data_IF_479398355500
#
_entry.id   IF_479398355500
#
_cell.length_a   1.000
_cell.length_b   1.000
_cell.length_c   1.000
_cell.angle_alpha   90.00
_cell.angle_beta   90.00
_cell.angle_gamma   90.00
#
_symmetry.space_group_name_H-M   'P 1'
#
loop_
_entity.id
_entity.type
_entity.pdbx_description
1 polymer ?
#
# COMPACT_ATOMS: atom_id res chain seq x y z
N UNK A 1 5.32 -7.41 21.31
CA UNK A 1 5.95 -7.40 20.45
C UNK A 1 5.19 -8.12 19.18
N UNK A 2 5.27 -8.89 19.22
CA UNK A 2 3.90 -10.05 18.56
C UNK A 2 2.60 -9.66 18.00
N UNK A 3 2.28 -8.84 18.42
CA UNK A 3 0.88 -8.36 18.65
C UNK A 3 0.84 -7.01 17.67
N UNK A 4 2.02 -6.42 17.98
CA UNK A 4 2.42 -5.21 16.74
C UNK A 4 2.71 -5.89 15.69
N UNK A 5 3.47 -6.96 15.60
CA UNK A 5 3.25 -7.39 14.28
C UNK A 5 3.15 -7.66 13.43
N UNK A 6 1.76 -8.20 14.28
CA UNK A 6 0.28 -8.89 13.51
C UNK A 6 -0.43 -7.52 13.34
N UNK A 7 -0.05 -6.67 13.75
CA UNK A 7 -1.55 -5.62 13.45
C UNK A 7 -0.90 -4.91 12.08
N UNK A 8 0.65 -4.76 11.69
CA UNK A 8 1.55 -4.18 10.70
C UNK A 8 1.29 -5.03 9.67
N UNK A 9 1.43 -6.41 9.87
CA UNK A 9 1.05 -7.47 8.55
C UNK A 9 -0.33 -7.10 8.32
N UNK A 10 -1.77 -7.05 8.95
CA UNK A 10 -2.77 -6.94 8.97
C UNK A 10 -3.27 -5.61 8.12
N UNK A 11 -2.43 -4.05 8.56
CA UNK A 11 -2.65 -2.99 7.85
C UNK A 11 -1.67 -3.36 6.07
N UNK A 12 -0.65 -3.91 6.25
CA UNK A 12 0.25 -3.78 5.02
C UNK A 12 -0.80 -4.59 4.30
N UNK A 13 -0.84 -6.22 3.99
CA UNK A 13 -2.47 -6.84 3.47
C UNK A 13 -3.37 -5.16 2.75
N UNK A 14 -3.70 -5.13 3.36
CA UNK A 14 -4.99 -4.24 3.22
C UNK A 14 -4.53 -3.21 2.23
N UNK A 15 -3.43 -2.66 2.60
CA UNK A 15 -2.65 -1.33 1.67
C UNK A 15 -2.33 -1.94 0.51
N UNK A 16 -1.69 -3.19 0.76
CA UNK A 16 -1.48 -3.80 -0.68
C UNK A 16 -2.61 -3.69 -1.90
N UNK A 17 -3.83 -4.86 -1.07
CA UNK A 17 -4.81 -4.71 -1.88
C UNK A 17 -5.48 -3.42 -2.54
N UNK A 18 -5.60 -2.23 -1.81
CA UNK A 18 -5.88 -1.03 -2.18
C UNK A 18 -4.84 -0.57 -3.06
N UNK A 19 -3.60 -0.43 -3.06
CA UNK A 19 -2.71 0.41 -3.85
C UNK A 19 -2.34 -0.85 -5.27
N UNK A 20 -3.04 -2.03 -5.13
CA UNK A 20 -3.24 -3.01 -6.28
C UNK A 20 -4.65 -2.51 -7.19
N UNK A 21 -5.54 -2.10 -6.86
CA UNK A 21 -6.65 -1.99 -7.06
C UNK A 21 -6.46 -0.79 -7.76
N UNK A 22 -5.95 0.50 -6.94
CA UNK A 22 -6.16 1.85 -7.43
C UNK A 22 -5.07 1.64 -9.10
N UNK A 23 -4.01 1.32 -8.76
CA UNK A 23 -2.95 0.79 -10.12
C UNK A 23 -3.66 0.26 -11.12
N UNK A 24 -4.39 -0.56 -11.01
CA UNK A 24 -5.38 -1.42 -11.69
C UNK A 24 -6.51 -0.27 -12.47
N UNK A 25 -6.75 0.69 -11.94
CA UNK A 25 -7.57 1.62 -12.25
C UNK A 25 -7.02 2.39 -12.82
N UNK A 26 -5.55 2.42 -13.48
CA UNK A 26 -4.77 3.26 -13.89
C UNK A 26 -4.10 4.23 -13.19
N UNK A 27 -4.05 4.45 -12.14
CA UNK A 27 -3.68 6.01 -11.07
C UNK A 27 -2.56 5.79 -10.74
N UNK A 28 -1.63 6.99 -10.37
CA UNK A 28 0.16 7.28 -10.61
C UNK A 28 0.67 6.61 -8.84
N UNK A 29 1.37 6.42 -8.77
CA UNK A 29 2.12 6.26 -7.98
C UNK A 29 1.56 7.21 -6.57
N UNK A 30 1.90 8.83 -7.28
CA UNK A 30 1.79 9.99 -6.34
C UNK A 30 0.05 10.32 -6.19
N UNK A 31 -0.58 9.69 -7.00
CA UNK A 31 -1.92 9.20 -6.75
C UNK A 31 -2.42 8.85 -5.61
N UNK A 32 -1.93 7.06 -5.81
CA UNK A 32 -2.56 6.40 -4.81
C UNK A 32 -1.97 7.02 -3.77
N UNK A 33 -0.56 7.26 -3.29
CA UNK A 33 0.08 7.65 -2.40
C UNK A 33 -0.84 8.92 -1.30
N UNK A 34 -1.18 9.82 -2.33
CA UNK A 34 -1.95 11.08 -2.09
C UNK A 34 -3.55 10.58 -1.03
N UNK A 35 -4.13 9.76 -2.27
CA UNK A 35 -5.47 9.08 -1.63
C UNK A 35 -5.57 8.04 -0.38
N UNK A 36 -4.29 7.33 -0.28
CA UNK A 36 -4.05 6.44 0.94
C UNK A 36 -3.66 7.25 1.63
N UNK A 37 -2.77 8.54 2.04
CA UNK A 37 -1.94 9.56 2.68
C UNK A 37 -0.83 8.89 3.14
N UNK A 38 -0.15 7.86 2.14
CA UNK A 38 0.84 6.97 2.40
C UNK A 38 2.37 8.22 1.62
N UNK A 39 3.56 7.56 1.44
CA UNK A 39 4.34 7.77 1.23
C UNK A 39 4.75 7.21 0.04
N UNK A 40 5.08 7.98 -1.19
CA UNK A 40 5.28 7.24 -2.65
C UNK A 40 6.36 6.84 -2.07
N UNK A 41 7.46 5.90 -2.07
CA UNK A 41 7.81 5.07 -1.50
C UNK A 41 7.62 3.80 -0.86
N UNK A 42 6.64 3.81 -0.05
CA UNK A 42 5.39 2.68 0.47
C UNK A 42 5.22 2.23 -0.59
N UNK A 43 4.57 3.60 -1.36
CA UNK A 43 3.85 2.51 -2.70
C UNK A 43 4.49 1.66 -3.92
N UNK A 44 5.52 2.40 -4.28
CA UNK A 44 6.19 1.73 -5.05
C UNK A 44 6.77 0.19 -4.54
N UNK A 45 7.24 0.50 -3.04
CA UNK A 45 7.64 -1.20 -2.40
C UNK A 45 6.58 -2.19 -2.73
N UNK A 46 5.58 -1.52 -2.40
CA UNK A 46 4.05 -2.55 -2.42
C UNK A 46 4.06 -2.84 -4.25
N UNK A 47 3.89 -2.01 -4.97
CA UNK A 47 3.79 -2.22 -6.30
C UNK A 47 5.07 -3.27 -6.86
N UNK A 48 6.60 -2.92 -6.50
CA UNK A 48 7.53 -3.89 -6.63
C UNK A 48 7.19 -5.35 -6.62
N UNK A 49 6.24 -5.76 -5.26
CA UNK A 49 5.76 -7.11 -4.58
C UNK A 49 4.62 -7.84 -5.72
N UNK A 50 3.97 -7.04 -6.18
CA UNK A 50 2.93 -7.27 -6.71
C UNK A 50 3.40 -7.80 -8.54
#
# INVERSE_FOLDING_TARGET
QGIQQGIQQGKEQLLTQQVAKKHAKGKSVQEIADELEEDEKVIRRILEKL
#
